data_IF_313494827336
#
_entry.id   IF_313494827336
#
_cell.length_a   1.000
_cell.length_b   1.000
_cell.length_c   1.000
_cell.angle_alpha   90.00
_cell.angle_beta   90.00
_cell.angle_gamma   90.00
#
_symmetry.space_group_name_H-M   'P 1'
#
loop_
_entity.id
_entity.type
_entity.pdbx_description
1 polymer ?
#
# COMPACT_ATOMS: atom_id res chain seq x y z
N UNK A 1 -3.57 -24.66 -17.40
CA UNK A 1 -4.10 -26.17 -16.39
C UNK A 1 -3.09 -26.71 -15.34
N UNK A 2 -4.31 -26.73 -14.51
CA UNK A 2 -3.61 -26.56 -13.37
C UNK A 2 -3.94 -28.07 -12.83
N UNK A 3 -2.53 -28.89 -12.46
CA UNK A 3 -2.16 -29.93 -12.14
C UNK A 3 -2.23 -30.39 -10.61
N UNK A 4 -2.82 -30.61 -10.52
CA UNK A 4 -3.55 -30.94 -8.80
C UNK A 4 -3.00 -32.14 -7.89
N UNK A 5 -1.70 -32.90 -8.65
CA UNK A 5 -0.85 -33.45 -8.44
C UNK A 5 0.13 -32.59 -8.07
N UNK A 6 0.94 -31.89 -8.60
CA UNK A 6 2.04 -30.76 -8.76
C UNK A 6 1.78 -30.02 -7.24
N UNK A 7 0.57 -29.10 -7.49
CA UNK A 7 0.20 -28.64 -5.89
C UNK A 7 0.45 -29.28 -4.78
N UNK A 8 -0.11 -30.06 -5.02
CA UNK A 8 0.47 -31.25 -3.52
C UNK A 8 1.88 -31.56 -3.06
N UNK A 9 2.37 -31.37 -3.93
CA UNK A 9 4.33 -32.13 -4.28
C UNK A 9 4.96 -31.17 -3.38
N UNK A 10 4.32 -29.60 -4.25
CA UNK A 10 4.83 -28.38 -3.72
C UNK A 10 4.58 -28.03 -2.62
N UNK A 11 3.28 -28.25 -1.84
CA UNK A 11 2.93 -27.62 -0.66
C UNK A 11 4.24 -28.68 0.39
N UNK A 12 4.30 -29.91 0.16
CA UNK A 12 4.86 -30.67 1.13
C UNK A 12 6.42 -30.29 1.03
N UNK A 13 7.16 -30.17 -0.41
CA UNK A 13 8.21 -29.77 -0.69
C UNK A 13 8.18 -28.49 0.56
N UNK A 14 7.64 -27.45 0.53
CA UNK A 14 7.53 -25.81 0.74
C UNK A 14 7.57 -25.85 2.22
N UNK A 15 6.23 -27.16 3.00
CA UNK A 15 6.79 -27.57 4.81
C UNK A 15 8.18 -27.94 5.06
N UNK A 16 9.15 -28.10 4.33
CA UNK A 16 10.56 -29.11 4.41
C UNK A 16 11.34 -27.22 4.47
N UNK A 17 10.67 -26.00 3.82
CA UNK A 17 11.55 -25.26 3.94
C UNK A 17 11.58 -24.82 5.44
N UNK A 18 13.34 -24.31 5.53
CA UNK A 18 13.47 -23.92 6.97
C UNK A 18 14.58 -22.56 6.81
N UNK A 19 14.89 -22.29 5.41
CA UNK A 19 15.53 -21.08 5.22
C UNK A 19 15.57 -20.87 3.24
N UNK A 20 15.93 -19.30 3.29
CA UNK A 20 15.47 -18.94 2.09
C UNK A 20 15.89 -19.93 0.92
N UNK A 21 17.42 -20.15 1.66
CA UNK A 21 18.47 -21.09 0.66
C UNK A 21 17.83 -22.38 0.04
N UNK A 22 16.67 -23.01 0.89
CA UNK A 22 15.89 -24.27 0.86
C UNK A 22 14.74 -23.82 -0.59
N UNK A 23 14.17 -22.56 -0.71
CA UNK A 23 13.14 -22.39 -1.64
C UNK A 23 14.11 -22.89 -2.88
N UNK A 24 15.13 -22.23 -3.46
CA UNK A 24 15.69 -22.66 -4.58
C UNK A 24 15.89 -23.91 -5.37
N UNK A 25 16.32 -24.86 -4.54
CA UNK A 25 16.30 -26.16 -5.12
C UNK A 25 14.64 -26.71 -5.33
N UNK A 26 14.05 -26.67 -4.49
CA UNK A 26 12.54 -26.87 -4.74
C UNK A 26 12.13 -26.37 -5.79
N UNK A 27 12.63 -24.84 -6.20
CA UNK A 27 11.67 -24.11 -7.25
C UNK A 27 12.26 -24.35 -8.49
N UNK A 28 13.25 -24.45 -8.36
CA UNK A 28 14.17 -25.21 -9.33
C UNK A 28 13.81 -26.59 -10.32
N UNK A 29 12.87 -27.53 -9.24
CA UNK A 29 12.68 -28.98 -9.61
C UNK A 29 11.01 -28.44 -10.71
N UNK A 30 10.54 -27.58 -10.12
CA UNK A 30 9.22 -27.41 -10.33
C UNK A 30 9.12 -26.38 -11.54
N UNK A 31 9.95 -25.35 -12.00
CA UNK A 31 10.44 -24.30 -12.74
C UNK A 31 11.58 -24.82 -13.60
N UNK A 32 11.30 -25.06 -14.91
CA UNK A 32 12.37 -25.68 -16.02
C UNK A 32 12.35 -24.54 -17.07
N UNK A 33 11.79 -23.13 -16.95
CA UNK A 33 12.03 -22.19 -17.92
C UNK A 33 12.90 -21.42 -17.28
N UNK A 34 13.64 -20.85 -16.23
CA UNK A 34 14.43 -21.00 -15.51
C UNK A 34 15.37 -21.17 -14.74
N UNK A 35 16.90 -21.58 -15.64
CA UNK A 35 17.58 -22.52 -15.83
C UNK A 35 18.37 -21.80 -13.94
N UNK A 36 18.26 -20.76 -13.40
CA UNK A 36 19.26 -20.42 -12.55
C UNK A 36 18.14 -19.86 -10.98
N UNK A 37 16.60 -19.56 -11.53
CA UNK A 37 16.14 -19.10 -10.37
C UNK A 37 14.67 -19.47 -10.56
N UNK A 38 13.43 -18.50 -10.46
CA UNK A 38 12.26 -19.00 -10.39
C UNK A 38 11.53 -17.14 -10.03
N UNK A 39 10.38 -16.77 -11.01
CA UNK A 39 9.59 -15.85 -10.72
C UNK A 39 8.35 -15.92 -10.16
N UNK A 40 7.63 -14.91 -9.62
CA UNK A 40 6.50 -15.00 -9.36
C UNK A 40 5.89 -13.88 -9.46
N UNK A 41 4.51 -14.10 -10.24
CA UNK A 41 4.09 -12.92 -10.30
C UNK A 41 2.63 -12.72 -9.60
N UNK A 42 2.69 -11.40 -9.02
CA UNK A 42 1.51 -11.35 -7.91
C UNK A 42 0.01 -10.30 -8.58
N UNK A 43 -0.82 -10.92 -8.70
CA UNK A 43 -2.40 -10.54 -9.22
C UNK A 43 -3.19 -9.27 -7.95
N UNK A 44 -4.06 -8.71 -8.38
CA UNK A 44 -4.22 -7.10 -7.52
C UNK A 44 -5.56 -7.70 -7.91
N UNK A 45 -6.37 -7.45 -7.32
CA UNK A 45 -8.06 -7.59 -7.72
C UNK A 45 -8.54 -6.22 -7.82
N UNK A 46 -9.69 -6.24 -8.91
CA UNK A 46 -10.23 -4.91 -8.76
C UNK A 46 -11.05 -4.65 -8.34
N UNK A 47 -11.54 -3.71 -7.61
CA UNK A 47 -12.24 -3.34 -6.79
C UNK A 47 -14.05 -2.77 -7.55
N UNK A 48 -13.41 -2.10 -8.33
CA UNK A 48 -14.46 -1.63 -9.97
C UNK A 48 -14.86 -2.76 -10.89
N UNK A 49 -14.37 -3.17 -10.90
CA UNK A 49 -14.56 -4.26 -12.12
C UNK A 49 -14.45 -5.82 -11.30
N UNK A 50 -15.59 -5.99 -10.71
CA UNK A 50 -15.66 -7.28 -10.54
C UNK A 50 -15.13 -8.55 -11.14
N UNK A 51 -14.23 -9.30 -10.72
CA UNK A 51 -13.64 -10.51 -10.47
C UNK A 51 -12.80 -10.47 -12.08
N UNK A 52 -12.24 -8.96 -11.89
CA UNK A 52 -10.77 -8.65 -12.88
C UNK A 52 -9.87 -8.58 -12.05
N UNK A 53 -8.71 -9.18 -12.39
CA UNK A 53 -7.37 -8.83 -11.61
C UNK A 53 -6.48 -8.11 -12.99
N UNK A 54 -5.62 -7.09 -12.23
CA UNK A 54 -4.07 -6.41 -12.74
C UNK A 54 -2.57 -7.07 -12.04
N UNK A 55 -1.88 -7.10 -13.19
CA UNK A 55 -0.91 -7.25 -12.74
C UNK A 55 0.01 -6.47 -11.88
N UNK A 56 0.27 -7.24 -10.47
CA UNK A 56 0.70 -6.81 -9.09
C UNK A 56 2.56 -6.57 -9.65
N UNK A 57 3.09 -7.47 -8.69
CA UNK A 57 4.93 -6.80 -8.59
C UNK A 57 5.33 -8.19 -9.15
N UNK A 58 6.34 -8.19 -9.40
CA UNK A 58 7.70 -9.70 -9.73
C UNK A 58 8.48 -9.89 -8.67
N UNK A 59 8.40 -11.02 -8.01
CA UNK A 59 9.77 -11.39 -7.49
C UNK A 59 10.41 -12.51 -8.23
N UNK A 60 11.71 -11.89 -7.85
CA UNK A 60 12.55 -12.99 -8.76
C UNK A 60 13.35 -13.14 -7.83
N UNK A 61 13.46 -14.34 -7.99
CA UNK A 61 14.56 -15.24 -7.22
C UNK A 61 15.87 -16.03 -7.90
N UNK A 62 17.08 -15.62 -8.22
CA UNK A 62 18.18 -16.47 -8.53
C UNK A 62 19.34 -16.87 -7.70
N UNK A 63 20.00 -17.73 -7.86
CA UNK A 63 20.79 -18.47 -6.88
C UNK A 63 22.19 -18.67 -8.35
N UNK A 64 23.23 -18.25 -8.23
CA UNK A 64 24.37 -18.92 -8.81
C UNK A 64 24.93 -19.56 -8.36
N UNK A 65 26.69 -20.04 -9.22
CA UNK A 65 26.57 -21.78 -9.08
C UNK A 65 27.62 -21.89 -7.66
N UNK A 66 27.76 -20.76 -7.20
CA UNK A 66 28.67 -20.40 -5.72
C UNK A 66 28.13 -20.21 -4.24
N UNK A 67 26.81 -20.11 -5.07
CA UNK A 67 25.69 -20.59 -3.45
C UNK A 67 24.83 -18.60 -3.33
N UNK A 68 25.32 -17.49 -4.24
CA UNK A 68 24.72 -16.36 -4.08
C UNK A 68 23.26 -16.42 -4.60
N UNK A 69 22.46 -15.37 -3.80
CA UNK A 69 21.13 -15.19 -4.46
C UNK A 69 20.89 -14.05 -4.11
N UNK A 70 20.32 -13.53 -5.58
CA UNK A 70 19.93 -12.17 -6.00
C UNK A 70 18.32 -12.41 -5.61
N UNK A 71 17.19 -11.42 -4.85
CA UNK A 71 16.55 -11.16 -4.86
C UNK A 71 16.07 -9.96 -5.72
N UNK A 72 15.11 -9.85 -6.56
CA UNK A 72 14.39 -8.50 -7.46
C UNK A 72 13.07 -8.73 -7.19
N UNK A 73 12.15 -7.46 -6.55
CA UNK A 73 11.46 -6.79 -7.04
C UNK A 73 11.27 -5.69 -8.12
N UNK A 74 10.14 -5.91 -8.89
CA UNK A 74 10.18 -5.60 -10.22
C UNK A 74 8.38 -5.38 -10.53
N UNK A 75 7.91 -3.85 -10.77
CA UNK A 75 6.74 -3.34 -10.74
C UNK A 75 6.76 -3.12 -12.42
N UNK A 76 5.84 -3.83 -13.20
CA UNK A 76 5.95 -3.61 -14.50
C UNK A 76 5.40 -1.91 -14.89
N UNK A 77 5.69 -0.77 -15.93
CA UNK A 77 5.43 0.21 -15.75
C UNK A 77 4.95 0.40 -17.27
N UNK A 78 3.93 -0.50 -17.71
CA UNK A 78 3.47 -0.27 -19.19
C UNK A 78 2.36 0.37 -19.22
N UNK A 79 1.73 1.07 -20.03
CA UNK A 79 0.94 2.03 -20.79
C UNK A 79 -0.67 1.66 -20.02
N UNK A 80 -0.50 0.07 -20.82
CA UNK A 80 -1.90 -0.65 -20.37
C UNK A 80 -2.42 -0.60 -18.65
N UNK A 81 -1.01 -1.30 -18.01
CA UNK A 81 -1.29 -1.61 -16.67
C UNK A 81 -1.67 0.03 -15.81
N UNK A 82 -0.92 0.94 -16.43
CA UNK A 82 -1.19 2.56 -15.57
C UNK A 82 -2.56 2.68 -15.81
N UNK A 83 -2.78 2.80 -16.67
CA UNK A 83 -4.19 3.05 -17.34
C UNK A 83 -5.51 2.52 -16.45
N UNK A 84 -5.30 0.68 -16.40
CA UNK A 84 -5.87 -0.03 -15.26
C UNK A 84 -5.92 0.64 -13.35
N UNK A 85 -4.57 0.86 -13.42
CA UNK A 85 -4.80 0.89 -12.07
C UNK A 85 -5.45 2.89 -12.01
N UNK A 86 -5.12 3.47 -12.78
CA UNK A 86 -5.26 4.65 -12.86
C UNK A 86 -7.29 4.84 -13.18
N UNK A 87 -7.62 3.98 -13.78
CA UNK A 87 -9.11 4.11 -14.08
C UNK A 87 -9.73 4.04 -12.19
N UNK A 88 -8.96 2.53 -11.59
CA UNK A 88 -9.06 2.24 -10.40
C UNK A 88 -9.16 3.42 -9.00
N UNK A 89 -7.84 4.26 -9.37
CA UNK A 89 -7.93 5.37 -8.39
C UNK A 89 -8.48 6.17 -7.97
N UNK A 90 -9.14 6.53 -9.84
CA UNK A 90 -10.42 7.45 -10.10
C UNK A 90 -11.71 7.22 -9.49
N UNK A 91 -11.85 6.11 -9.16
CA UNK A 91 -13.33 5.59 -9.48
C UNK A 91 -13.12 5.35 -7.60
N UNK A 92 -12.21 4.99 -6.86
CA UNK A 92 -12.15 5.58 -5.47
C UNK A 92 -11.71 6.48 -4.64
N UNK A 93 -11.12 7.68 -5.68
CA UNK A 93 -11.06 8.89 -5.52
C UNK A 93 -12.72 9.74 -5.64
N UNK A 94 -13.36 9.13 -6.78
CA UNK A 94 -14.65 9.69 -6.14
C UNK A 94 -15.64 9.48 -5.60
N UNK A 95 -15.69 7.77 -4.75
CA UNK A 95 -16.53 7.57 -3.77
C UNK A 95 -15.69 7.92 -2.54
N UNK A 96 -14.38 8.51 -2.83
CA UNK A 96 -13.93 9.14 -1.12
C UNK A 96 -14.71 9.77 -1.41
N UNK A 97 -14.62 10.77 -2.01
CA UNK A 97 -14.79 12.28 -2.34
C UNK A 97 -16.28 12.57 -2.03
N UNK A 98 -17.66 11.47 -2.52
CA UNK A 98 -18.87 11.54 -2.18
C UNK A 98 -19.25 11.24 -0.77
N UNK A 99 -17.86 10.17 -0.15
CA UNK A 99 -18.57 9.98 1.42
C UNK A 99 -18.11 10.94 2.33
N UNK A 100 -16.56 11.11 1.81
CA UNK A 100 -15.75 12.66 2.86
C UNK A 100 -17.23 13.73 2.82
N UNK A 101 -17.66 14.05 1.69
CA UNK A 101 -18.69 15.13 1.82
C UNK A 101 -19.68 14.73 2.68
N UNK A 102 -20.18 13.42 2.88
CA UNK A 102 -21.46 12.86 3.67
C UNK A 102 -20.69 13.00 5.06
N UNK A 103 -19.69 12.55 5.60
CA UNK A 103 -18.95 12.76 6.86
C UNK A 103 -18.97 14.25 7.25
N UNK A 104 -18.68 15.19 6.75
CA UNK A 104 -18.49 15.95 6.84
C UNK A 104 -19.59 16.97 7.45
N UNK A 105 -21.11 16.10 7.21
CA UNK A 105 -22.43 16.83 6.79
C UNK A 105 -23.25 15.87 8.44
N UNK A 106 -22.81 14.50 8.62
CA UNK A 106 -23.10 13.61 9.65
C UNK A 106 -22.17 13.27 10.00
N UNK A 107 -22.59 12.52 11.75
CA UNK A 107 -21.16 12.78 12.91
C UNK A 107 -21.37 11.02 13.24
N UNK A 108 -22.46 10.36 12.05
CA UNK A 108 -22.32 8.94 12.40
C UNK A 108 -21.16 8.10 11.96
N UNK A 109 -20.88 7.07 13.42
CA UNK A 109 -19.90 6.64 14.05
C UNK A 109 -19.63 5.49 12.44
N UNK A 110 -20.26 5.07 11.79
CA UNK A 110 -19.92 4.15 10.53
C UNK A 110 -19.18 4.85 9.33
N UNK A 111 -19.55 5.97 8.70
CA UNK A 111 -18.92 6.65 7.70
C UNK A 111 -17.58 7.45 7.74
N UNK A 112 -17.08 7.39 9.23
CA UNK A 112 -15.65 7.33 9.49
C UNK A 112 -15.09 6.26 9.15
N UNK A 113 -15.59 5.30 9.27
CA UNK A 113 -14.92 3.56 8.66
C UNK A 113 -14.42 3.83 7.43
N UNK A 114 -15.86 3.74 6.99
CA UNK A 114 -16.09 3.50 5.50
C UNK A 114 -14.98 4.87 4.58
N UNK A 115 -14.62 6.07 4.77
CA UNK A 115 -13.76 6.61 4.24
C UNK A 115 -11.97 6.22 5.00
N UNK A 116 -11.86 5.72 5.97
CA UNK A 116 -10.55 5.04 6.31
C UNK A 116 -10.97 3.97 5.18
N UNK A 117 -11.74 3.08 5.20
CA UNK A 117 -11.33 1.86 4.15
C UNK A 117 -11.09 2.43 2.94
N UNK A 118 -11.41 3.15 2.17
CA UNK A 118 -11.25 4.40 1.12
C UNK A 118 -10.25 4.60 0.91
N UNK A 119 -9.54 5.34 1.95
CA UNK A 119 -8.30 5.93 2.20
C UNK A 119 -7.61 4.84 1.78
N UNK A 120 -7.41 3.92 2.41
CA UNK A 120 -6.64 2.77 2.57
C UNK A 120 -6.28 1.78 1.29
N UNK A 121 -7.77 1.65 0.52
CA UNK A 121 -7.94 0.93 -0.31
C UNK A 121 -6.95 1.77 -1.74
N UNK A 122 -7.19 3.04 -1.49
CA UNK A 122 -6.73 4.08 -2.40
C UNK A 122 -5.22 4.19 -2.32
N UNK A 123 -4.25 3.70 -1.26
CA UNK A 123 -3.42 3.75 -1.41
C UNK A 123 -2.77 1.96 -1.33
N UNK A 124 -3.30 1.33 -1.06
CA UNK A 124 -3.18 -0.12 -1.37
C UNK A 124 -2.58 -0.23 -2.96
N UNK A 125 -3.64 0.74 -4.00
CA UNK A 125 -3.64 0.72 -5.80
C UNK A 125 -2.25 1.40 -5.50
N UNK A 126 -1.83 2.44 -5.29
CA UNK A 126 -1.02 3.18 -5.18
C UNK A 126 0.33 2.51 -4.70
N UNK A 127 0.70 1.41 -3.82
CA UNK A 127 1.66 0.65 -3.50
C UNK A 127 1.84 -0.50 -4.31
N UNK A 128 0.60 -0.78 -5.00
CA UNK A 128 1.11 -1.75 -6.13
C UNK A 128 1.33 -1.28 -7.86
N UNK A 129 0.91 -0.19 -7.62
CA UNK A 129 1.35 0.83 -9.15
C UNK A 129 2.20 1.18 -9.23
N UNK A 130 3.08 1.55 -7.75
CA UNK A 130 4.61 2.10 -7.78
C UNK A 130 5.17 3.11 -8.61
N UNK A 131 4.06 4.39 -8.49
CA UNK A 131 3.96 5.83 -9.54
C UNK A 131 4.72 6.44 -9.57
N UNK A 132 6.34 6.55 -8.65
CA UNK A 132 7.65 7.11 -8.61
C UNK A 132 8.42 6.40 -8.83
N UNK A 133 9.47 7.00 -9.49
CA UNK A 133 10.64 6.12 -9.40
C UNK A 133 11.64 5.97 -8.51
N UNK A 134 10.89 7.60 -7.60
CA UNK A 134 11.72 6.87 -5.82
C UNK A 134 10.63 7.55 -5.01
N UNK A 135 10.63 7.32 -3.53
CA UNK A 135 10.06 7.37 -2.80
C UNK A 135 8.36 7.32 -2.60
N UNK A 136 7.88 6.91 -3.60
CA UNK A 136 6.27 6.19 -3.56
C UNK A 136 5.79 5.85 -2.17
N UNK A 137 6.90 5.05 -1.58
CA UNK A 137 6.18 4.36 -0.20
C UNK A 137 6.36 5.67 0.86
N UNK A 138 6.96 6.68 1.18
CA UNK A 138 7.09 7.61 2.46
C UNK A 138 5.45 8.72 1.74
N UNK A 139 5.73 9.06 0.08
CA UNK A 139 4.86 9.71 0.00
C UNK A 139 3.10 9.00 -0.37
N UNK A 140 2.71 7.72 -0.09
CA UNK A 140 1.75 6.86 -0.10
C UNK A 140 1.37 7.16 1.47
N UNK A 141 2.45 7.16 2.32
CA UNK A 141 2.29 7.10 3.84
C UNK A 141 2.07 8.28 4.51
N UNK A 142 2.55 9.12 3.51
CA UNK A 142 2.50 11.13 4.53
C UNK A 142 0.74 11.63 3.93
N UNK A 143 0.17 10.71 2.69
CA UNK A 143 -1.24 10.72 2.31
C UNK A 143 -2.27 10.27 3.19
N UNK A 144 -1.76 8.66 3.28
CA UNK A 144 -2.76 8.50 4.64
C UNK A 144 -2.49 9.23 5.52
N UNK A 145 -1.65 9.43 5.94
CA UNK A 145 -2.13 9.92 7.54
C UNK A 145 -2.76 11.19 7.40
N UNK A 146 -2.30 12.08 6.25
CA UNK A 146 -3.29 13.43 5.81
C UNK A 146 -4.47 13.16 5.90
N UNK A 147 -5.35 12.10 5.12
CA UNK A 147 -6.44 11.78 4.39
C UNK A 147 -7.14 11.16 6.25
N UNK A 148 -6.30 10.60 6.58
CA UNK A 148 -7.08 10.05 7.94
C UNK A 148 -7.01 11.13 9.28
N UNK A 149 -6.39 12.07 9.09
CA UNK A 149 -6.09 13.32 9.88
C UNK A 149 -7.60 14.21 9.66
N UNK A 150 -7.51 14.14 7.54
CA UNK A 150 -8.80 14.93 7.62
C UNK A 150 -10.08 14.30 7.62
N UNK A 151 -10.34 13.10 8.11
CA UNK A 151 -10.90 12.08 8.41
C UNK A 151 -11.53 12.05 9.66
N UNK A 152 -10.68 12.98 10.71
CA UNK A 152 -11.05 12.93 11.90
C UNK A 152 -10.13 12.02 12.70
N UNK A 153 -9.20 11.17 12.08
CA UNK A 153 -8.71 10.41 13.31
C UNK A 153 -7.34 10.55 12.96
N UNK A 154 -6.63 10.11 14.33
CA UNK A 154 -5.43 9.92 14.11
C UNK A 154 -4.53 8.41 14.29
N UNK A 155 -3.00 8.92 13.98
CA UNK A 155 -2.42 7.89 13.99
C UNK A 155 -1.83 7.46 14.93
N UNK A 156 -2.16 6.24 16.36
CA UNK A 156 -1.42 6.31 17.19
C UNK A 156 -0.34 5.10 17.68
N UNK A 157 -0.54 5.13 16.77
CA UNK A 157 0.25 3.72 16.48
C UNK A 157 1.53 3.19 16.03
N UNK A 158 2.53 2.34 15.23
CA UNK A 158 3.66 2.50 14.94
C UNK A 158 3.69 1.05 14.00
N UNK A 159 4.40 1.25 13.20
CA UNK A 159 4.86 -0.27 12.06
C UNK A 159 5.84 -0.85 13.04
N UNK A 160 5.44 -2.14 12.88
CA UNK A 160 6.67 -2.85 13.40
C UNK A 160 7.46 -3.00 13.03
N UNK A 161 8.88 -3.52 13.70
CA UNK A 161 10.36 -3.56 12.95
C UNK A 161 10.07 -4.63 11.74
N UNK A 162 10.57 -4.41 11.29
CA UNK A 162 11.14 -5.25 10.33
C UNK A 162 9.84 -5.34 8.89
N UNK A 163 8.99 -4.66 9.39
CA UNK A 163 7.64 -4.90 8.46
C UNK A 163 8.07 -3.10 7.68
N UNK A 164 7.25 -3.60 6.41
CA UNK A 164 7.70 -2.42 5.21
C UNK A 164 6.24 -2.57 4.84
N UNK A 165 5.14 -1.14 5.27
CA UNK A 165 3.88 -0.99 4.70
C UNK A 165 3.30 -1.58 2.77
N UNK A 166 4.21 -0.93 1.98
CA UNK A 166 4.32 -1.04 0.86
C UNK A 166 4.27 -2.57 0.47
N UNK A 167 5.01 -3.38 1.10
CA UNK A 167 5.62 -5.24 0.51
C UNK A 167 3.54 -5.67 1.54
N UNK A 168 3.57 -5.26 2.35
CA UNK A 168 2.53 -5.50 3.11
C UNK A 168 1.15 -5.50 1.71
N UNK A 169 1.52 -4.70 1.80
CA UNK A 169 -0.34 -3.98 0.46
C UNK A 169 0.17 -4.85 -0.88
N UNK A 170 1.13 -5.30 -1.04
CA UNK A 170 1.70 -5.70 -2.09
C UNK A 170 1.27 -7.36 -2.11
N UNK A 171 1.91 -7.78 -0.88
CA UNK A 171 1.60 -9.39 -0.85
C UNK A 171 0.12 -9.42 -0.22
N UNK A 172 -0.39 -8.48 0.02
CA UNK A 172 -1.70 -8.68 0.43
C UNK A 172 -2.75 -9.33 -0.49
N UNK A 173 -3.95 -10.44 -0.46
CA UNK A 173 -4.60 -11.01 -1.24
C UNK A 173 -5.80 -9.60 -1.63
N UNK A 174 -6.04 -8.77 -0.93
CA UNK A 174 -6.84 -8.12 -1.34
C UNK A 174 -6.90 -6.31 -0.50
N UNK A 175 -7.70 -5.39 -1.07
CA UNK A 175 -6.94 -4.37 -0.44
C UNK A 175 -8.17 -4.12 0.79
N UNK A 176 -9.10 -5.14 1.64
CA UNK A 176 -9.93 -5.06 2.59
C UNK A 176 -8.14 -5.88 3.54
N UNK A 177 -7.92 -6.69 2.95
CA UNK A 177 -6.90 -7.72 3.59
C UNK A 177 -5.67 -6.91 4.24
N UNK A 178 -4.51 -6.03 2.98
CA UNK A 178 -4.37 -4.93 3.54
C UNK A 178 -4.82 -3.62 4.53
N UNK A 179 -5.77 -3.34 4.52
CA UNK A 179 -6.76 -2.42 5.30
C UNK A 179 -7.01 -2.86 6.56
N UNK A 180 -6.98 -4.23 7.10
CA UNK A 180 -7.25 -4.80 8.23
C UNK A 180 -5.70 -4.51 8.98
N UNK A 181 -4.70 -4.94 8.10
CA UNK A 181 -3.20 -4.91 8.94
C UNK A 181 -3.02 -3.46 8.79
N UNK A 182 -3.26 -2.76 7.85
CA UNK A 182 -2.73 -1.49 8.33
C UNK A 182 -3.07 -0.90 8.96
N UNK A 183 -4.44 -1.00 9.72
CA UNK A 183 -5.41 -0.30 10.60
C UNK A 183 -5.06 -0.82 11.90
N UNK A 184 -4.54 -2.36 12.22
CA UNK A 184 -4.01 -3.32 13.34
C UNK A 184 -2.72 -2.19 14.00
N UNK A 185 -1.97 -1.89 12.55
CA UNK A 185 -0.68 -0.86 13.10
C UNK A 185 -0.72 0.51 13.58
N UNK A 186 -1.73 1.11 12.71
CA UNK A 186 -1.87 2.72 12.63
C UNK A 186 -2.66 2.74 14.35
N UNK A 187 -3.27 1.78 15.14
CA UNK A 187 -4.20 2.47 15.93
C UNK A 187 -5.21 3.52 15.87
N UNK A 188 -6.08 3.87 15.27
CA UNK A 188 -6.52 4.19 15.10
C UNK A 188 -7.28 5.15 16.07
N UNK A 189 -7.19 6.03 16.43
CA UNK A 189 -7.55 7.52 17.28
C UNK A 189 -8.24 8.27 17.34
N UNK A 190 -10.13 8.95 17.91
CA UNK A 190 -10.17 10.36 17.78
C UNK A 190 -9.16 11.23 17.59
N UNK A 191 -9.35 12.07 16.35
CA UNK A 191 -7.90 13.82 16.59
C UNK A 191 -8.48 13.83 17.96
N UNK A 192 -7.22 14.42 18.08
CA UNK A 192 -7.00 15.26 19.52
C UNK A 192 -8.08 16.55 19.57
N UNK A 193 -8.92 16.76 20.13
CA UNK A 193 -9.95 18.13 20.69
C UNK A 193 -8.86 19.74 19.71
N UNK A 194 -7.54 19.50 20.29
CA UNK A 194 -6.58 20.90 20.05
C UNK A 194 -6.35 21.01 18.47
N UNK A 195 -6.83 20.17 17.65
CA UNK A 195 -6.99 20.40 16.24
C UNK A 195 -7.89 21.01 15.53
N UNK A 196 -8.86 21.00 16.21
CA UNK A 196 -10.25 21.99 16.14
C UNK A 196 -10.01 23.54 16.25
N UNK A 197 -8.99 23.94 16.99
CA UNK A 197 -8.63 25.22 17.30
C UNK A 197 -7.89 26.35 16.47
N UNK A 198 -7.31 24.93 15.35
CA UNK A 198 -6.31 25.76 14.54
C UNK A 198 -7.39 26.11 13.42
N UNK A 199 -6.81 27.22 12.44
CA UNK A 199 -7.55 28.30 11.41
C UNK A 199 -7.83 26.77 10.63
N UNK A 200 -8.55 27.41 9.68
CA UNK A 200 -8.65 26.51 8.48
C UNK A 200 -7.41 26.97 7.45
N UNK A 201 -6.99 25.79 6.78
CA UNK A 201 -5.71 25.98 5.96
C UNK A 201 -6.17 26.47 4.68
N UNK A 202 -7.38 26.32 4.47
CA UNK A 202 -7.90 27.63 2.79
C UNK A 202 -8.10 29.17 3.13
N UNK A 203 -8.65 29.34 4.66
CA UNK A 203 -8.35 30.45 4.85
C UNK A 203 -7.70 31.17 5.18
N UNK A 204 -6.23 30.64 5.68
CA UNK A 204 -5.03 30.83 6.57
C UNK A 204 -4.06 31.03 4.62
N UNK A 205 -4.32 30.28 3.71
CA UNK A 205 -3.32 29.86 2.58
C UNK A 205 -4.48 29.94 1.61
N UNK A 206 -5.03 31.11 0.87
CA UNK A 206 -6.00 31.23 -0.15
C UNK A 206 -5.52 30.85 -1.35
N UNK A 207 -3.99 30.67 -1.74
CA UNK A 207 -3.85 30.38 -2.89
C UNK A 207 -2.38 29.50 -2.83
N UNK A 208 -2.53 28.03 -4.11
CA UNK A 208 -1.71 27.74 -3.90
C UNK A 208 -0.23 27.85 -3.94
N UNK A 209 0.02 28.79 -4.26
CA UNK A 209 1.62 29.74 -3.78
C UNK A 209 1.90 29.97 -2.79
N UNK A 210 0.78 30.43 -1.65
CA UNK A 210 0.94 30.72 -0.52
C UNK A 210 1.15 29.73 0.01
N UNK A 211 0.60 28.03 -0.05
CA UNK A 211 0.70 27.05 0.44
C UNK A 211 2.25 26.05 0.41
N UNK A 212 2.41 26.16 -1.18
CA UNK A 212 3.62 25.98 -1.34
C UNK A 212 4.82 26.45 -0.52
N UNK A 213 4.87 28.08 -0.41
CA UNK A 213 5.76 28.84 0.26
C UNK A 213 5.84 28.52 1.88
N UNK A 214 4.96 28.32 2.79
CA UNK A 214 4.34 27.32 4.17
C UNK A 214 5.37 26.65 3.99
N UNK A 215 5.30 25.94 3.00
CA UNK A 215 5.65 24.22 3.15
C UNK A 215 7.53 24.23 3.03
N UNK A 216 7.85 25.47 2.35
CA UNK A 216 8.94 25.59 1.91
C UNK A 216 10.37 26.52 2.88
N UNK A 217 9.09 26.92 4.13
CA UNK A 217 9.82 27.25 4.81
C UNK A 217 10.12 26.32 6.26
N UNK A 218 11.15 27.00 6.69
CA UNK A 218 12.38 25.81 8.04
C UNK A 218 11.14 26.24 9.34
N UNK A 219 10.17 25.46 9.28
CA UNK A 219 9.52 25.11 10.80
C UNK A 219 10.52 24.79 12.14
N UNK A 220 12.09 24.40 11.82
CA UNK A 220 12.27 24.04 12.94
C UNK A 220 12.38 25.03 13.83
N UNK A 221 12.84 26.60 14.03
CA UNK A 221 12.40 27.26 14.90
C UNK A 221 11.08 27.40 15.55
N UNK A 222 10.10 26.80 14.90
CA UNK A 222 8.83 27.08 15.09
C UNK A 222 7.92 26.18 15.69
N UNK A 223 8.60 24.82 15.47
CA UNK A 223 8.19 23.73 15.74
C UNK A 223 8.40 23.53 17.48
N UNK A 224 7.13 23.31 18.38
CA UNK A 224 7.75 23.03 19.91
C UNK A 224 8.76 21.56 19.76
N UNK A 225 9.45 21.87 20.67
CA UNK A 225 10.52 20.95 20.70
C UNK A 225 9.98 19.89 21.79
N UNK A 226 8.91 19.37 21.66
CA UNK A 226 8.55 18.45 22.37
C UNK A 226 7.54 17.49 21.75
N UNK A 227 7.64 16.10 21.37
CA UNK A 227 7.06 15.39 20.74
C UNK A 227 8.40 13.96 21.09
#
# INVERSE_FOLDING_TARGET
>A
ANNPKGLLEVREALEKVHKVEDLLPIMKQFNTKTKDGFTVNTKVPSLKDQGKEYDGFTITITGDKVGNILFSVETQTTEERTQLYHAEIDALYKDLTAKGKVLTLSAEFGEADAVCNLILSLVYYFYNLMPLSRGSSVIAYSVIVGALMASGKEVAGKIPKGKLVDFEAMTAPGSEAFSKIAKSWMNLKSISPSYKTLPSVSETFPTLRSMIEVLNTDSTPRCLKKL
#
